data_IF_189601671967
#
_entry.id   IF_189601671967
#
_cell.length_a   1.000
_cell.length_b   1.000
_cell.length_c   1.000
_cell.angle_alpha   90.00
_cell.angle_beta   90.00
_cell.angle_gamma   90.00
#
_symmetry.space_group_name_H-M   'P 1'
#
loop_
_entity.id
_entity.type
_entity.pdbx_description
1 polymer ?
#
# COMPACT_ATOMS: atom_id res chain seq x y z
N UNK A 1 5.61 30.53 -22.97
CA UNK A 1 6.03 29.07 -23.24
C UNK A 1 4.63 28.10 -23.34
N UNK A 2 5.02 27.43 -24.53
CA UNK A 2 3.99 26.43 -25.14
C UNK A 2 3.38 25.40 -23.90
N UNK A 3 2.29 25.41 -23.49
CA UNK A 3 1.98 23.85 -22.47
C UNK A 3 1.91 23.19 -23.64
N UNK A 4 2.94 21.76 -23.22
CA UNK A 4 3.18 20.33 -23.92
C UNK A 4 1.35 20.14 -23.35
N UNK A 5 0.81 20.37 -24.38
CA UNK A 5 -0.85 19.42 -24.10
C UNK A 5 -0.71 18.20 -24.23
N UNK A 6 -0.63 16.88 -23.64
CA UNK A 6 -1.01 16.04 -24.35
C UNK A 6 0.10 15.14 -23.52
N UNK A 7 0.92 15.40 -22.60
CA UNK A 7 2.02 14.22 -22.03
C UNK A 7 2.19 14.39 -20.54
N UNK A 8 0.73 13.74 -19.70
CA UNK A 8 0.89 13.41 -18.55
C UNK A 8 1.95 12.31 -18.35
N UNK A 9 2.92 12.72 -17.13
CA UNK A 9 3.16 11.90 -16.46
C UNK A 9 2.24 10.66 -15.70
N UNK A 10 3.55 8.98 -15.94
CA UNK A 10 2.91 8.31 -15.24
C UNK A 10 2.48 8.26 -13.91
N UNK A 11 2.88 8.86 -12.50
CA UNK A 11 2.17 9.42 -11.68
C UNK A 11 0.51 10.03 -11.64
N UNK A 12 0.52 10.66 -12.84
CA UNK A 12 -0.72 11.32 -12.75
C UNK A 12 -1.61 10.57 -13.46
N UNK A 13 -1.35 9.75 -14.38
CA UNK A 13 -2.26 8.62 -14.87
C UNK A 13 -2.70 7.57 -14.00
N UNK A 14 -1.81 7.14 -12.67
CA UNK A 14 -2.45 6.31 -11.77
C UNK A 14 -3.44 6.73 -11.33
N UNK A 15 -2.86 7.87 -10.57
CA UNK A 15 -4.25 9.00 -9.76
C UNK A 15 -5.30 9.19 -10.48
N UNK A 16 -5.57 9.38 -11.80
CA UNK A 16 -6.75 9.46 -12.68
C UNK A 16 -7.42 8.16 -12.26
N UNK A 17 -6.85 7.04 -12.83
CA UNK A 17 -7.53 5.45 -12.76
C UNK A 17 -7.71 4.79 -11.61
N UNK A 18 -7.08 5.60 -10.12
CA UNK A 18 -7.60 5.41 -9.27
C UNK A 18 -8.85 6.00 -8.24
N UNK A 19 -9.01 7.39 -8.93
CA UNK A 19 -10.02 8.51 -8.97
C UNK A 19 -11.50 7.96 -9.20
N UNK A 20 -11.42 7.12 -10.16
CA UNK A 20 -12.07 7.11 -11.22
C UNK A 20 -12.59 5.58 -10.78
N UNK A 21 -12.10 4.64 -10.68
CA UNK A 21 -12.37 3.21 -10.61
C UNK A 21 -12.31 2.59 -9.17
N UNK A 22 -11.70 3.64 -8.51
CA UNK A 22 -11.76 2.84 -6.98
C UNK A 22 -13.18 3.35 -5.89
N UNK A 23 -14.03 2.43 -5.94
CA UNK A 23 -15.49 2.59 -6.09
C UNK A 23 -15.06 2.11 -4.11
N UNK A 24 -16.11 2.59 -3.02
CA UNK A 24 -15.42 2.62 -1.85
C UNK A 24 -15.52 1.13 -1.19
N UNK A 25 -15.88 0.34 -1.84
CA UNK A 25 -16.08 -1.47 -1.87
C UNK A 25 -14.82 -1.80 -2.10
N UNK A 26 -13.94 -1.88 -3.08
CA UNK A 26 -12.93 -1.88 -3.33
C UNK A 26 -11.77 -1.28 -2.42
N UNK A 27 -11.56 -0.14 -2.03
CA UNK A 27 -10.83 0.32 -1.04
C UNK A 27 -11.35 -0.50 0.48
N UNK A 28 -12.51 -0.66 0.43
CA UNK A 28 -12.99 -2.04 1.80
C UNK A 28 -12.06 -3.03 1.66
N UNK A 29 -12.55 -3.94 0.38
CA UNK A 29 -12.16 -5.20 -0.09
C UNK A 29 -10.18 -5.07 0.25
N UNK A 30 -9.40 -4.12 -0.30
CA UNK A 30 -7.91 -3.89 0.11
C UNK A 30 -7.76 -3.52 1.50
N UNK A 31 -8.67 -2.86 2.22
CA UNK A 31 -8.16 -3.35 3.58
C UNK A 31 -8.67 -4.09 4.17
N UNK A 32 -9.54 -4.91 3.72
CA UNK A 32 -9.65 -6.22 4.71
C UNK A 32 -8.63 -7.31 3.86
N UNK A 33 -8.28 -7.39 2.99
CA UNK A 33 -6.85 -7.91 2.29
C UNK A 33 -5.49 -7.90 3.41
N UNK A 34 -5.59 -6.70 3.38
CA UNK A 34 -4.49 -5.92 4.14
C UNK A 34 -4.62 -6.49 5.69
N UNK A 35 -5.52 -6.30 6.58
CA UNK A 35 -5.75 -7.06 7.85
C UNK A 35 -5.12 -8.36 8.04
N UNK A 36 -5.97 -9.04 7.14
CA UNK A 36 -6.13 -10.33 6.67
C UNK A 36 -5.04 -11.42 6.90
N UNK A 37 -4.10 -10.60 5.87
CA UNK A 37 -2.76 -11.09 5.27
C UNK A 37 -1.39 -10.58 6.62
N UNK A 38 -1.95 -11.54 7.82
CA UNK A 38 -0.70 -11.10 8.90
C UNK A 38 0.75 -11.69 8.22
N UNK A 39 1.62 -11.67 8.58
CA UNK A 39 2.66 -12.69 8.31
C UNK A 39 3.12 -13.61 8.84
N UNK A 40 3.71 -14.35 8.37
CA UNK A 40 3.64 -15.76 9.19
C UNK A 40 5.17 -16.03 8.61
N UNK A 41 5.79 -17.04 9.83
CA UNK A 41 7.38 -17.29 8.62
C UNK A 41 7.30 -18.07 8.03
N UNK A 42 6.58 -18.98 7.13
CA UNK A 42 6.62 -19.71 6.02
C UNK A 42 6.44 -18.83 4.67
N UNK A 43 6.11 -17.58 5.35
CA UNK A 43 6.53 -16.39 3.73
C UNK A 43 7.59 -15.89 3.28
N UNK A 44 8.46 -15.63 2.30
CA UNK A 44 8.96 -14.80 2.16
C UNK A 44 8.93 -13.28 2.49
N UNK A 45 9.84 -12.82 3.35
CA UNK A 45 9.67 -11.37 4.42
C UNK A 45 9.48 -10.48 2.93
N UNK A 46 10.35 -10.92 2.33
CA UNK A 46 10.93 -9.16 1.18
C UNK A 46 9.30 -9.24 0.56
N UNK A 47 8.71 -10.47 -0.34
CA UNK A 47 7.95 -10.67 -1.05
C UNK A 47 6.64 -10.12 -0.06
N UNK A 48 6.34 -10.33 0.93
CA UNK A 48 5.23 -9.93 2.26
C UNK A 48 5.06 -8.32 2.19
N UNK A 49 6.23 -7.94 2.47
CA UNK A 49 6.47 -6.75 2.53
C UNK A 49 6.20 -5.59 1.50
N UNK A 50 6.51 -6.23 0.14
CA UNK A 50 6.52 -5.53 -1.13
C UNK A 50 4.91 -5.79 -1.35
N UNK A 51 4.30 -6.53 -1.34
CA UNK A 51 2.88 -7.13 -1.40
C UNK A 51 2.14 -6.12 -0.53
N UNK A 52 2.23 -6.08 0.89
CA UNK A 52 1.56 -5.22 1.89
C UNK A 52 1.86 -3.51 1.63
N UNK A 53 3.28 -3.54 1.02
CA UNK A 53 3.47 -1.82 0.70
C UNK A 53 2.68 -1.32 -0.42
N UNK A 54 2.90 -2.00 -1.27
CA UNK A 54 2.07 -1.67 -2.74
C UNK A 54 -0.15 -2.03 -2.35
N UNK A 55 -0.56 -2.81 -1.46
CA UNK A 55 -1.77 -2.34 -0.99
C UNK A 55 -1.94 -0.85 -0.46
N UNK A 56 -1.05 -0.85 0.62
CA UNK A 56 -1.20 0.75 1.29
C UNK A 56 -1.09 1.60 0.46
N UNK A 57 0.06 1.51 -0.22
CA UNK A 57 -0.23 2.78 -1.60
C UNK A 57 -1.59 3.11 -2.20
N UNK A 58 -1.97 1.82 -2.99
CA UNK A 58 -3.27 1.63 -3.24
C UNK A 58 -4.63 2.31 -2.88
N UNK A 59 -4.20 1.94 -1.09
CA UNK A 59 -5.83 2.33 -0.40
C UNK A 59 -5.40 4.16 0.11
N UNK A 60 -3.93 3.96 0.21
CA UNK A 60 -3.84 5.81 0.19
C UNK A 60 -2.39 6.22 -0.59
N UNK A 61 -2.55 6.50 -1.40
CA UNK A 61 -1.51 7.27 -2.31
C UNK A 61 -0.57 7.98 -1.75
N UNK A 62 -0.81 8.82 -0.99
CA UNK A 62 -0.31 10.07 0.11
C UNK A 62 -0.03 9.30 1.18
N UNK A 63 0.24 8.14 1.50
CA UNK A 63 0.90 7.55 3.00
C UNK A 63 2.18 7.62 2.74
N UNK A 64 2.82 8.66 3.70
CA UNK A 64 4.24 8.63 4.21
C UNK A 64 5.04 7.18 4.48
N UNK A 65 6.32 7.49 4.29
CA UNK A 65 6.95 6.02 4.47
C UNK A 65 6.58 5.90 5.97
N UNK A 66 6.64 6.43 6.78
CA UNK A 66 6.86 6.21 8.66
C UNK A 66 5.66 5.50 8.52
N UNK A 67 4.24 5.96 8.24
CA UNK A 67 3.20 5.32 8.51
C UNK A 67 2.89 3.94 7.81
N UNK A 68 3.52 4.45 6.84
CA UNK A 68 3.41 2.60 6.17
C UNK A 68 4.17 1.93 6.60
N UNK A 69 5.57 1.99 7.13
CA UNK A 69 6.16 1.30 8.02
C UNK A 69 5.46 0.49 9.46
N UNK A 70 4.98 1.77 10.27
CA UNK A 70 4.03 1.36 11.29
C UNK A 70 3.16 0.22 10.87
N UNK A 71 2.21 0.66 9.75
CA UNK A 71 1.08 -0.30 9.66
C UNK A 71 1.71 -1.75 9.09
N UNK A 72 2.46 -2.03 8.39
CA UNK A 72 3.45 -3.26 8.75
C UNK A 72 3.65 -3.91 9.49
N UNK A 73 4.19 -3.07 10.59
CA UNK A 73 4.77 -3.94 11.88
C UNK A 73 3.38 -4.10 12.37
N UNK A 74 2.19 -3.51 12.30
CA UNK A 74 1.11 -3.91 12.79
C UNK A 74 0.71 -4.95 12.91
N UNK A 75 0.92 -5.51 11.42
CA UNK A 75 0.86 -6.82 10.42
C UNK A 75 1.76 -8.69 10.76
N UNK A 76 2.71 -7.52 11.76
CA UNK A 76 3.77 -9.05 12.44
C UNK A 76 3.30 -9.56 13.73
N UNK A 77 3.83 -10.75 14.13
CA UNK A 77 3.38 -11.21 15.25
C UNK A 77 3.83 -10.37 16.47
N UNK A 78 3.24 -11.20 17.66
CA UNK A 78 3.90 -9.48 18.38
C UNK A 78 5.49 -10.11 18.88
N UNK A 79 5.98 -11.69 18.56
CA UNK A 79 7.75 -11.69 19.12
C UNK A 79 8.08 -11.26 18.19
N UNK A 80 7.72 -10.47 17.18
CA UNK A 80 8.57 -9.77 15.78
C UNK A 80 8.10 -8.37 16.11
N UNK A 81 7.46 -7.60 16.53
CA UNK A 81 7.02 -6.48 17.15
C UNK A 81 8.37 -5.97 18.14
N UNK A 82 8.26 -6.84 18.97
CA UNK A 82 9.25 -6.96 19.98
C UNK A 82 10.56 -6.94 19.88
N UNK A 83 11.03 -7.61 18.39
CA UNK A 83 12.75 -7.84 17.96
C UNK A 83 13.21 -6.37 17.52
N UNK A 84 11.98 -5.88 16.90
CA UNK A 84 12.06 -4.50 16.17
C UNK A 84 12.33 -3.47 16.81
N UNK A 85 11.84 -2.95 17.44
CA UNK A 85 11.93 -1.96 18.87
C UNK A 85 13.34 -1.97 19.13
#
# INVERSE_FOLDING_TARGET
MKEIHGRRNRPWWKSQIIQKYSNGTWIWQKNTSFKNDKYSVDKDLYEWCLRQSKRLEAIDPQINIQMRNHKLLTQLPGELEHAAK
#
